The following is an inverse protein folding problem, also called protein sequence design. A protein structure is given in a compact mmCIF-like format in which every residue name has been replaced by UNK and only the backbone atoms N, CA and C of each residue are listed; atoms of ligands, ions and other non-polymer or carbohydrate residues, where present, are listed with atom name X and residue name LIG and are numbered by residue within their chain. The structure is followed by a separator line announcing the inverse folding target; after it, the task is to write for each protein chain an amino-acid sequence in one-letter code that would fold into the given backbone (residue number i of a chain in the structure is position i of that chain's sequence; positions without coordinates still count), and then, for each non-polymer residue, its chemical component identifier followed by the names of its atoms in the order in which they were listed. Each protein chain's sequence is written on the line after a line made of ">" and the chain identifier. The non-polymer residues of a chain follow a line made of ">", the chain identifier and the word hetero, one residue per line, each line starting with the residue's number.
data_IF_186231739244
#
_entry.id   IF_186231739244
#
_cell.length_a   1.000
_cell.length_b   1.000
_cell.length_c   1.000
_cell.angle_alpha   90.00
_cell.angle_beta   90.00
_cell.angle_gamma   90.00
#
_symmetry.space_group_name_H-M   'P 1'
#
loop_
_entity.id
_entity.type
_entity.pdbx_description
1 polymer ?
#
# COMPACT_ATOMS: atom_id res chain seq x y z
N UNK A 1 16.95 20.63 -12.84
CA UNK A 1 16.02 20.51 -11.41
C UNK A 1 14.69 20.98 -11.05
N UNK A 2 13.59 19.68 -10.83
CA UNK A 2 12.45 20.30 -10.76
C UNK A 2 12.10 20.63 -9.30
N UNK A 3 11.58 21.82 -9.90
CA UNK A 3 11.22 22.70 -8.33
C UNK A 3 10.05 21.51 -7.01
N UNK A 4 10.86 21.34 -6.00
CA UNK A 4 10.25 20.75 -4.97
C UNK A 4 8.98 21.10 -4.29
N UNK A 5 8.91 22.66 -4.61
CA UNK A 5 7.51 23.80 -4.20
C UNK A 5 6.62 24.12 -5.18
N UNK A 6 6.90 23.74 -6.74
CA UNK A 6 6.10 24.08 -7.50
C UNK A 6 5.20 23.73 -7.58
N UNK A 7 3.69 24.21 -7.58
CA UNK A 7 2.11 24.48 -7.93
C UNK A 7 2.14 26.06 -8.73
N UNK A 8 2.94 26.63 -8.96
CA UNK A 8 2.78 28.01 -9.90
C UNK A 8 2.04 27.51 -10.75
N UNK A 9 1.05 28.35 -11.13
CA UNK A 9 0.47 28.49 -12.73
C UNK A 9 1.54 28.68 -13.21
N UNK A 10 1.65 28.16 -14.31
CA UNK A 10 2.71 28.41 -15.93
C UNK A 10 2.16 30.18 -16.54
N UNK A 11 1.69 30.80 -16.07
CA UNK A 11 1.23 31.90 -16.49
C UNK A 11 2.19 32.81 -17.30
N UNK A 12 3.64 32.66 -16.52
CA UNK A 12 4.41 33.57 -16.29
C UNK A 12 5.97 32.91 -16.88
N UNK A 13 5.57 31.88 -17.16
CA UNK A 13 7.27 30.96 -17.87
C UNK A 13 7.19 30.33 -19.06
N UNK A 14 7.50 30.60 -20.33
CA UNK A 14 7.07 30.50 -21.56
C UNK A 14 8.25 29.04 -21.48
N UNK A 15 8.87 28.90 -21.01
CA UNK A 15 9.90 27.65 -21.17
C UNK A 15 10.53 26.77 -19.63
N UNK A 16 9.66 25.44 -19.80
CA UNK A 16 10.29 24.43 -19.07
C UNK A 16 9.56 23.12 -20.42
N UNK A 17 10.64 22.50 -20.84
CA UNK A 17 10.74 21.14 -21.43
C UNK A 17 10.15 20.35 -20.62
N UNK A 18 9.08 19.91 -21.67
CA UNK A 18 8.26 18.92 -21.75
C UNK A 18 8.88 17.44 -21.80
N UNK A 19 9.67 17.00 -20.80
CA UNK A 19 10.31 16.13 -20.70
C UNK A 19 10.07 15.22 -19.45
N UNK A 20 9.47 13.77 -20.12
CA UNK A 20 8.95 12.95 -19.77
C UNK A 20 8.48 12.65 -17.99
N UNK A 21 7.32 13.80 -17.78
CA UNK A 21 6.73 13.83 -16.37
C UNK A 21 6.31 12.24 -16.26
N UNK A 22 5.56 11.64 -16.88
CA UNK A 22 4.62 10.56 -16.90
C UNK A 22 5.89 9.33 -16.05
N UNK A 23 7.18 9.01 -16.42
CA UNK A 23 7.89 7.93 -15.60
C UNK A 23 8.58 9.12 -14.85
N UNK A 24 9.01 9.94 -14.75
CA UNK A 24 9.41 10.65 -13.18
C UNK A 24 8.16 10.29 -12.34
N UNK A 25 7.08 10.59 -12.60
CA UNK A 25 6.13 10.30 -11.66
C UNK A 25 5.95 8.88 -10.84
N UNK A 26 6.07 7.79 -11.92
CA UNK A 26 6.22 6.52 -12.00
C UNK A 26 7.20 6.26 -10.68
N UNK A 27 8.61 7.20 -10.96
CA UNK A 27 9.77 6.91 -10.18
C UNK A 27 9.67 7.37 -8.64
N UNK A 28 8.98 8.84 -8.73
CA UNK A 28 8.55 9.11 -7.37
C UNK A 28 8.01 8.75 -6.73
N UNK A 29 6.18 7.75 -7.09
CA UNK A 29 5.33 6.75 -6.42
C UNK A 29 6.59 5.79 -5.41
N UNK A 30 7.25 4.92 -6.68
CA UNK A 30 8.08 4.07 -6.23
C UNK A 30 8.91 4.06 -5.13
N UNK A 31 9.75 5.52 -5.19
CA UNK A 31 10.57 6.04 -3.91
C UNK A 31 9.88 5.89 -3.04
N UNK A 32 8.60 6.59 -2.39
CA UNK A 32 7.66 7.18 -1.17
C UNK A 32 7.45 5.88 -1.19
N UNK A 33 7.00 5.04 -2.04
CA UNK A 33 6.54 3.16 -1.30
C UNK A 33 7.64 2.76 -0.35
N UNK A 34 9.24 2.86 -1.31
CA UNK A 34 10.21 2.33 -0.54
C UNK A 34 10.60 2.79 0.45
N UNK A 35 10.76 4.30 0.92
CA UNK A 35 10.89 4.96 2.41
C UNK A 35 9.91 4.55 3.03
N UNK A 36 8.40 4.36 2.80
CA UNK A 36 7.07 3.33 3.13
C UNK A 36 7.98 2.36 4.02
N UNK A 37 8.73 0.89 3.19
CA UNK A 37 8.92 0.37 3.80
C UNK A 37 10.26 0.48 4.52
N UNK A 38 10.86 0.98 4.61
CA UNK A 38 12.45 1.32 4.86
C UNK A 38 11.70 2.06 6.78
N UNK A 39 10.56 2.60 6.94
CA UNK A 39 9.83 3.01 7.45
C UNK A 39 9.39 2.16 8.58
N UNK A 40 8.62 1.48 8.09
CA UNK A 40 8.13 -0.44 8.37
C UNK A 40 9.15 -1.33 9.26
N UNK A 41 10.11 -1.37 8.30
CA UNK A 41 11.15 -2.08 8.68
C UNK A 41 12.00 -1.50 9.69
N UNK A 42 12.21 -0.19 10.33
CA UNK A 42 12.64 0.58 11.25
C UNK A 42 11.79 0.28 12.36
N UNK A 43 10.38 0.49 12.31
CA UNK A 43 9.02 -0.22 13.47
C UNK A 43 9.99 -1.48 13.65
N UNK A 44 9.89 -2.28 12.99
CA UNK A 44 10.05 -3.92 13.41
C UNK A 44 11.67 -4.14 14.36
N UNK A 45 12.30 -2.97 14.44
CA UNK A 45 14.20 -3.12 14.75
C UNK A 45 13.93 -3.20 16.44
N UNK A 46 14.39 -4.25 16.68
CA UNK A 46 14.37 -4.35 18.76
C UNK A 46 15.10 -2.62 18.97
N UNK A 47 14.43 -2.87 20.20
CA UNK A 47 14.61 -1.24 20.74
C UNK A 47 13.27 -0.11 20.40
N UNK A 48 12.65 -0.38 19.16
CA UNK A 48 11.85 0.45 18.60
C UNK A 48 10.67 0.54 19.34
N UNK A 49 10.23 -0.28 20.35
CA UNK A 49 9.19 -1.15 21.01
C UNK A 49 9.08 0.13 22.41
N UNK A 50 9.95 0.99 22.79
CA UNK A 50 10.34 1.47 23.96
C UNK A 50 9.24 2.99 23.35
N UNK A 51 9.95 3.77 22.29
CA UNK A 51 8.75 4.54 21.60
C UNK A 51 7.48 4.06 20.76
N UNK A 52 7.42 3.27 20.79
CA UNK A 52 5.84 3.08 19.98
C UNK A 52 5.12 2.91 21.03
N UNK A 53 5.20 2.07 22.07
CA UNK A 53 4.50 2.31 23.68
C UNK A 53 4.44 3.04 23.85
N UNK A 54 4.57 4.60 24.07
CA UNK A 54 4.20 5.68 24.28
C UNK A 54 3.45 6.25 23.56
N UNK A 55 2.64 6.01 22.42
CA UNK A 55 1.25 5.66 21.69
C UNK A 55 0.28 5.63 22.51
N UNK A 56 -0.61 6.53 22.33
CA UNK A 56 -2.06 5.96 23.01
C UNK A 56 -2.95 5.12 22.45
N UNK A 57 -3.17 4.28 22.67
CA UNK A 57 -4.23 3.45 22.14
C UNK A 57 -3.39 2.32 21.78
N UNK A 58 -2.08 2.13 21.74
CA UNK A 58 -1.56 0.36 21.41
C UNK A 58 -1.70 -0.68 22.34
N UNK A 59 -1.44 -0.23 23.38
CA UNK A 59 -1.34 -1.41 24.42
C UNK A 59 -2.19 -0.91 25.68
N UNK A 60 -3.24 -0.02 25.89
CA UNK A 60 -4.03 0.04 26.33
C UNK A 60 -5.07 -0.50 26.92
N UNK A 61 -4.68 -1.09 28.28
CA UNK A 61 -5.78 -2.14 28.97
C UNK A 61 -5.84 -3.40 27.99
N UNK A 62 -4.84 -3.74 27.23
CA UNK A 62 -4.90 -5.88 26.39
C UNK A 62 -4.54 -6.37 27.43
N UNK A 63 -5.36 -7.79 27.92
CA UNK A 63 -5.20 -8.54 28.76
C UNK A 63 -4.97 -9.81 27.68
N UNK A 64 -3.94 -9.66 27.08
CA UNK A 64 -3.23 -10.84 26.16
C UNK A 64 -2.36 -11.79 26.39
N UNK A 65 -3.16 -12.83 25.86
CA UNK A 65 -1.76 -14.02 26.20
C UNK A 65 -0.45 -13.65 26.08
N UNK A 66 -0.21 -12.71 24.96
CA UNK A 66 0.60 -12.34 24.37
C UNK A 66 1.13 -10.95 24.96
N UNK A 67 2.55 -10.61 25.27
CA UNK A 67 2.31 -9.00 25.95
C UNK A 67 2.68 -8.22 24.86
N UNK A 68 1.93 -7.43 25.08
CA UNK A 68 1.68 -5.94 23.93
C UNK A 68 2.63 -5.42 23.55
N UNK A 69 3.93 -5.70 23.98
CA UNK A 69 5.37 -5.27 23.86
C UNK A 69 6.02 -5.01 23.06
N UNK A 70 6.01 -6.79 22.56
CA UNK A 70 6.70 -7.45 21.67
C UNK A 70 5.50 -7.26 19.87
N UNK A 71 4.34 -6.88 20.12
CA UNK A 71 3.35 -6.90 19.15
C UNK A 71 3.04 -5.27 18.61
N UNK A 72 3.69 -4.61 19.26
CA UNK A 72 3.40 -3.12 19.28
C UNK A 72 4.16 -2.41 17.91
N UNK A 73 5.47 -3.46 17.54
CA UNK A 73 6.14 -2.82 16.03
C UNK A 73 4.81 -3.00 14.83
N UNK A 74 4.87 -4.76 15.01
CA UNK A 74 3.65 -5.24 14.11
C UNK A 74 2.23 -4.07 13.58
N UNK A 75 1.43 -3.57 15.04
CA UNK A 75 0.44 -2.77 14.68
C UNK A 75 0.80 -1.58 14.58
N UNK A 76 1.81 -1.20 14.67
CA UNK A 76 2.49 0.27 14.12
C UNK A 76 2.88 -0.10 12.53
N UNK A 77 3.36 -0.83 12.34
CA UNK A 77 3.47 -1.67 10.72
C UNK A 77 1.89 -1.53 10.16
N UNK A 78 1.30 -2.01 10.50
CA UNK A 78 0.03 -2.33 10.11
C UNK A 78 -1.04 -0.85 10.07
N UNK A 79 -0.70 -0.62 10.31
CA UNK A 79 -1.29 1.74 10.66
C UNK A 79 -1.09 2.20 9.64
N UNK A 80 0.72 2.00 8.90
CA UNK A 80 1.84 2.68 8.57
C UNK A 80 1.05 2.26 6.70
N UNK A 81 0.84 1.05 6.98
CA UNK A 81 0.63 0.54 6.20
C UNK A 81 -0.76 0.87 5.19
N UNK A 82 -1.58 0.79 6.19
CA UNK A 82 -2.93 1.17 5.45
C UNK A 82 -3.02 2.09 5.46
N UNK A 83 -1.84 3.51 5.83
CA UNK A 83 -2.40 4.91 5.89
C UNK A 83 -1.91 4.88 3.82
N UNK A 84 -0.81 4.22 3.65
CA UNK A 84 -0.35 4.35 2.27
C UNK A 84 -0.96 3.30 1.68
N UNK A 85 -1.68 2.65 1.51
CA UNK A 85 -2.36 1.50 0.95
C UNK A 85 -3.60 2.52 0.50
N UNK A 86 -4.48 3.35 1.56
CA UNK A 86 -5.66 4.00 1.68
C UNK A 86 -5.36 5.29 0.28
N UNK A 87 -3.95 5.76 0.76
CA UNK A 87 -3.47 6.81 -0.27
C UNK A 87 -3.37 6.65 -1.76
N UNK A 88 -2.69 5.17 -1.92
CA UNK A 88 -2.48 4.83 -3.40
C UNK A 88 -4.01 4.34 -4.08
N UNK A 89 -5.06 3.60 -2.90
CA UNK A 89 -6.28 3.54 -3.24
C UNK A 89 -7.36 4.82 -3.99
N UNK A 90 -6.88 5.76 -3.11
CA UNK A 90 -7.24 7.15 -3.72
C UNK A 90 -7.26 7.42 -5.08
N UNK A 91 -6.28 7.92 -4.97
CA UNK A 91 -5.41 8.15 -6.14
C UNK A 91 -5.53 6.98 -7.20
N UNK A 92 -5.83 5.55 -7.17
CA UNK A 92 -6.11 4.87 -8.14
C UNK A 92 -7.40 5.12 -8.55
N UNK A 93 -8.48 5.26 -7.66
CA UNK A 93 -10.00 5.52 -7.66
C UNK A 93 -10.14 7.31 -8.74
N UNK A 94 -9.34 8.23 -8.60
CA UNK A 94 -9.11 9.14 -9.05
C UNK A 94 -8.85 9.08 -10.66
N UNK A 95 -8.23 7.98 -10.81
CA UNK A 95 -7.51 7.68 -12.59
C UNK A 95 -8.43 6.37 -12.94
N UNK A 96 -9.65 6.17 -12.31
CA UNK A 96 -10.84 5.54 -13.25
C UNK A 96 -11.38 6.12 -14.16
N UNK A 97 -10.99 5.51 -15.41
CA UNK A 97 -11.47 6.15 -16.79
C UNK A 97 -10.72 7.26 -17.72
N UNK A 98 -9.75 7.42 -17.13
CA UNK A 98 -8.55 8.22 -17.77
C UNK A 98 -8.11 7.63 -18.72
N UNK A 99 -8.45 8.76 -20.10
CA UNK A 99 -8.30 7.70 -21.48
C UNK A 99 -7.08 8.70 -22.14
N UNK A 100 -6.59 9.73 -21.91
CA UNK A 100 -6.00 10.93 -22.23
C UNK A 100 -5.35 11.22 -21.07
N UNK A 101 -3.96 11.81 -21.31
CA UNK A 101 -2.85 12.98 -20.75
C UNK A 101 -3.42 14.46 -20.65
N UNK A 102 -4.44 14.78 -21.34
CA UNK A 102 -5.18 15.87 -21.64
C UNK A 102 -6.43 16.46 -20.27
N UNK A 103 -6.65 14.92 -19.94
CA UNK A 103 -7.51 14.85 -18.80
C UNK A 103 -7.33 16.01 -17.72
N UNK A 104 -7.92 16.82 -16.69
CA UNK A 104 -7.20 17.65 -15.89
C UNK A 104 -7.03 16.90 -14.70
N UNK A 105 -7.28 15.41 -14.51
CA UNK A 105 -6.85 14.83 -14.02
C UNK A 105 -5.61 14.39 -14.06
N UNK A 106 -5.27 13.90 -15.01
CA UNK A 106 -3.69 13.74 -15.41
C UNK A 106 -2.46 14.78 -15.17
N UNK A 107 -3.04 16.05 -14.78
CA UNK A 107 -2.53 17.44 -14.03
C UNK A 107 -2.33 17.02 -12.24
N UNK A 108 -3.12 16.50 -11.59
CA UNK A 108 -3.53 15.95 -10.36
C UNK A 108 -2.23 14.88 -10.11
N UNK A 109 -2.74 13.66 -10.91
CA UNK A 109 -1.48 12.60 -11.07
C UNK A 109 0.05 13.00 -11.34
N UNK A 110 0.33 13.74 -12.14
CA UNK A 110 1.61 14.12 -12.69
C UNK A 110 2.45 15.18 -11.55
N UNK A 111 1.53 16.47 -11.08
CA UNK A 111 1.82 17.52 -10.36
C UNK A 111 1.29 17.27 -9.01
N UNK A 112 1.42 18.47 -8.38
CA UNK A 112 0.83 19.12 -6.84
C UNK A 112 1.86 18.09 -5.73
N UNK A 113 2.47 17.80 -6.00
CA UNK A 113 4.01 16.60 -4.94
C UNK A 113 3.64 16.93 -3.64
N UNK A 114 3.91 18.33 -3.20
CA UNK A 114 3.28 18.70 -1.95
C UNK A 114 2.08 18.46 -0.88
N UNK A 115 0.92 18.88 -1.73
CA UNK A 115 -0.44 18.86 -1.44
C UNK A 115 -0.30 17.38 -1.60
N UNK A 116 -0.17 16.33 -2.18
CA UNK A 116 -0.14 14.81 -1.93
C UNK A 116 0.64 14.39 -0.98
N UNK A 117 1.66 14.82 -0.65
CA UNK A 117 2.40 14.06 0.51
C UNK A 117 2.09 14.38 1.79
N UNK A 118 1.72 15.47 1.86
CA UNK A 118 0.99 16.03 3.30
C UNK A 118 -0.31 15.19 3.14
N UNK A 119 -1.60 15.09 2.36
CA UNK A 119 -2.42 14.33 1.87
C UNK A 119 -1.97 12.68 2.41
N UNK A 120 -1.09 11.95 2.31
CA UNK A 120 -0.40 10.80 2.66
C UNK A 120 -0.19 10.95 4.19
N UNK A 121 0.53 12.04 4.30
CA UNK A 121 1.30 12.08 5.98
C UNK A 121 -0.26 12.24 7.06
N UNK A 122 -1.23 13.00 6.68
CA UNK A 122 -2.56 13.21 7.33
C UNK A 122 -2.72 11.70 7.05
N UNK A 123 -3.38 11.04 6.59
CA UNK A 123 -3.91 9.63 6.37
C UNK A 123 -2.88 8.68 7.20
N UNK A 124 -1.82 8.57 7.25
CA UNK A 124 -1.05 7.72 7.87
C UNK A 124 -1.53 8.12 9.69
N UNK A 125 -0.99 9.41 9.73
CA UNK A 125 -1.47 10.15 10.92
C UNK A 125 -2.33 10.31 11.55
N UNK A 126 -3.56 9.82 10.83
CA UNK A 126 -5.22 9.61 11.40
C UNK A 126 -5.05 8.20 12.01
N UNK A 127 -4.38 7.22 10.82
CA UNK A 127 -4.52 5.63 11.04
C UNK A 127 -4.15 5.78 12.59
N UNK A 128 -3.05 6.00 13.00
CA UNK A 128 -2.82 5.78 14.23
C UNK A 128 -3.56 6.31 15.33
N UNK A 129 -4.76 6.98 15.16
CA UNK A 129 -5.78 6.61 15.91
C UNK A 129 -7.52 6.06 16.04
N UNK A 130 -7.01 5.26 14.98
CA UNK A 130 -8.16 4.64 15.06
C UNK A 130 -7.89 3.30 16.27
N UNK A 131 -9.21 3.04 16.68
CA UNK A 131 -9.48 2.13 17.77
C UNK A 131 -8.85 0.75 17.40
N UNK A 132 -8.08 0.13 17.86
CA UNK A 132 -7.97 -1.15 17.94
C UNK A 132 -9.31 -2.07 16.93
N UNK A 133 -10.26 -2.43 17.44
CA UNK A 133 -11.48 -3.18 17.42
C UNK A 133 -11.96 -2.81 16.44
N UNK A 134 -11.71 -1.48 15.73
CA UNK A 134 -12.27 -1.13 14.37
C UNK A 134 -11.34 -1.40 13.43
N UNK A 135 -10.42 -1.29 13.64
CA UNK A 135 -8.98 -1.03 12.90
C UNK A 135 -8.76 -2.78 11.95
N UNK A 136 -8.84 -3.50 13.39
CA UNK A 136 -9.15 -5.20 13.01
C UNK A 136 -9.98 -5.66 12.51
N UNK A 137 -11.38 -5.46 12.38
CA UNK A 137 -12.50 -5.76 12.02
C UNK A 137 -11.96 -5.14 10.66
N UNK A 138 -11.75 -3.74 10.56
CA UNK A 138 -11.70 -3.19 8.77
C UNK A 138 -10.48 -4.02 8.37
N UNK A 139 -9.37 -4.21 8.89
CA UNK A 139 -8.75 -5.20 8.08
C UNK A 139 -8.40 -6.70 7.67
N UNK A 140 -9.59 -7.34 8.92
CA UNK A 140 -10.15 -8.58 8.59
C UNK A 140 -10.89 -8.83 7.07
N UNK A 141 -11.93 -7.33 7.16
CA UNK A 141 -12.92 -7.48 5.95
C UNK A 141 -12.38 -7.34 4.50
N UNK A 142 -11.29 -6.40 4.89
CA UNK A 142 -10.44 -6.48 3.57
C UNK A 142 -9.52 -7.66 3.21
N UNK A 143 -8.57 -7.83 4.21
CA UNK A 143 -8.16 -9.12 4.02
C UNK A 143 -9.09 -10.45 3.41
N UNK A 144 -10.31 -10.58 3.57
CA UNK A 144 -11.32 -11.38 3.02
C UNK A 144 -11.78 -11.28 2.08
N UNK A 145 -12.02 -10.23 1.60
CA UNK A 145 -12.44 -9.57 0.33
C UNK A 145 -11.01 -9.74 -0.63
N UNK A 146 -9.62 -9.23 -0.46
CA UNK A 146 -8.78 -9.57 -1.33
C UNK A 146 -8.60 -11.43 -1.33
N UNK A 147 -9.09 -11.85 -0.51
CA UNK A 147 -9.14 -13.43 -0.85
C UNK A 147 -9.98 -13.73 -1.40
N UNK A 148 -11.30 -13.20 -1.64
CA UNK A 148 -12.13 -13.75 -2.17
C UNK A 148 -11.80 -13.44 -3.90
N UNK A 149 -11.63 -12.31 -3.89
CA UNK A 149 -11.47 -11.70 -5.78
C UNK A 149 -9.88 -12.23 -6.06
N UNK A 150 -9.04 -12.90 -5.22
CA UNK A 150 -8.15 -13.79 -5.65
C UNK A 150 -8.58 -14.81 -6.49
N UNK A 151 -8.84 -15.38 -5.39
CA UNK A 151 -10.01 -16.77 -5.65
C UNK A 151 -10.93 -16.67 -7.39
N UNK A 152 -11.69 -15.85 -6.97
CA UNK A 152 -12.04 -15.26 -8.63
C UNK A 152 -11.11 -15.41 -9.69
N UNK A 153 -10.05 -14.45 -9.97
CA UNK A 153 -9.55 -14.16 -10.64
C UNK A 153 -8.55 -15.46 -11.21
N UNK A 154 -8.17 -16.17 -9.97
CA UNK A 154 -7.64 -17.62 -10.35
C UNK A 154 -8.44 -18.70 -11.08
N UNK A 155 -9.50 -19.12 -10.60
CA UNK A 155 -10.64 -19.43 -11.14
C UNK A 155 -10.83 -18.73 -13.28
N UNK A 156 -11.01 -17.76 -12.94
CA UNK A 156 -11.13 -16.70 -14.77
C UNK A 156 -9.68 -16.88 -15.10
N UNK A 157 -9.11 -17.42 -14.34
CA UNK A 157 -7.66 -17.30 -15.49
C UNK A 157 -7.72 -18.67 -15.61
N UNK A 158 -8.12 -20.16 -14.92
CA UNK A 158 -8.08 -21.28 -15.42
C UNK A 158 -8.94 -21.10 -16.64
N UNK A 159 -10.26 -21.19 -16.43
CA UNK A 159 -11.28 -20.99 -17.86
C UNK A 159 -10.63 -20.00 -18.98
N UNK A 160 -10.09 -18.93 -18.59
CA UNK A 160 -9.95 -18.32 -20.23
C UNK A 160 -8.29 -18.22 -20.95
N UNK A 161 -7.51 -18.96 -19.39
CA UNK A 161 -6.16 -18.96 -20.34
C UNK A 161 -5.72 -20.14 -20.18
N UNK A 162 -6.13 -21.17 -19.57
CA UNK A 162 -5.77 -23.05 -19.54
C UNK A 162 -6.92 -23.76 -20.91
N UNK A 163 -6.41 -23.69 -21.51
CA UNK A 163 -7.50 -24.62 -22.63
C UNK A 163 -6.60 -26.67 -23.03
N UNK A 164 -7.44 -27.83 -23.02
CA UNK A 164 -7.34 -28.46 -22.73
C UNK A 164 -6.25 -29.33 -23.68
N UNK A 165 -5.84 -28.32 -25.41
CA UNK A 165 -5.45 -28.94 -26.64
C UNK A 165 -4.03 -27.88 -26.66
N UNK A 166 -3.85 -26.62 -25.69
CA UNK A 166 -2.73 -26.02 -26.16
C UNK A 166 -2.66 -25.32 -24.73
N UNK A 167 -1.29 -24.87 -24.29
CA UNK A 167 -0.73 -23.90 -23.00
C UNK A 167 -0.35 -24.43 -22.11
N UNK A 168 0.69 -25.95 -21.89
CA UNK A 168 1.28 -25.92 -20.58
C UNK A 168 1.83 -24.69 -19.70
N UNK A 169 2.35 -23.88 -20.55
CA UNK A 169 2.68 -22.90 -19.89
C UNK A 169 2.01 -21.65 -18.88
N UNK A 170 1.03 -21.49 -19.51
CA UNK A 170 -0.23 -20.34 -18.44
C UNK A 170 -0.72 -21.42 -17.05
N UNK A 171 -1.09 -22.78 -17.45
CA UNK A 171 -1.39 -24.10 -16.71
C UNK A 171 -0.62 -23.72 -15.25
N UNK A 172 1.15 -23.91 -15.88
CA UNK A 172 2.25 -24.20 -14.94
C UNK A 172 2.51 -22.40 -14.19
N UNK A 173 2.10 -21.63 -14.71
CA UNK A 173 2.37 -20.19 -14.44
C UNK A 173 1.20 -20.15 -13.27
N UNK A 174 0.30 -20.40 -13.43
CA UNK A 174 -1.27 -20.14 -12.49
C UNK A 174 -0.90 -21.19 -11.58
N UNK A 175 -0.71 -22.59 -11.78
CA UNK A 175 -0.53 -23.53 -10.50
C UNK A 175 1.23 -23.46 -9.34
N UNK A 176 1.66 -22.52 -10.33
CA UNK A 176 3.06 -22.06 -9.83
C UNK A 176 2.81 -20.79 -8.54
N UNK A 177 1.96 -19.92 -8.95
CA UNK A 177 1.62 -18.50 -8.67
C UNK A 177 0.74 -19.28 -7.34
N UNK A 178 -0.10 -20.04 -7.32
CA UNK A 178 -1.41 -20.30 -6.34
C UNK A 178 -0.45 -21.31 -5.11
N UNK A 179 0.03 -21.83 -5.58
CA UNK A 179 1.27 -22.68 -4.48
C UNK A 179 2.10 -21.51 -3.69
N UNK A 180 2.73 -20.64 -4.22
CA UNK A 180 3.60 -19.61 -3.38
C UNK A 180 2.53 -19.05 -2.78
N UNK A 181 1.04 -18.51 -3.22
CA UNK A 181 0.11 -17.75 -2.46
C UNK A 181 -0.19 -18.47 -0.96
N UNK A 182 -0.37 -19.97 -1.43
CA UNK A 182 -0.69 -21.08 -0.48
C UNK A 182 0.52 -20.79 0.73
N UNK A 183 1.93 -21.10 -0.18
CA UNK A 183 2.78 -21.23 1.05
C UNK A 183 3.18 -19.94 1.63
N UNK A 184 2.86 -18.96 1.54
CA UNK A 184 3.10 -17.47 1.83
C UNK A 184 2.01 -17.40 3.16
N UNK A 185 0.97 -17.50 2.89
CA UNK A 185 -0.49 -17.76 3.55
C UNK A 185 -0.13 -18.59 4.99
N UNK A 186 0.06 -19.39 4.74
CA UNK A 186 0.83 -20.39 5.66
C UNK A 186 1.87 -19.89 6.54
N UNK A 187 2.92 -19.55 5.68
CA UNK A 187 3.88 -19.55 6.81
C UNK A 187 3.49 -18.07 7.25
N UNK A 188 2.73 -16.84 7.36
CA UNK A 188 2.03 -15.72 7.94
C UNK A 188 1.53 -16.44 9.15
N UNK A 189 0.83 -17.19 9.00
CA UNK A 189 0.25 -17.96 10.67
C UNK A 189 0.77 -18.34 11.69
N UNK A 190 2.18 -19.20 11.46
CA UNK A 190 2.88 -19.81 12.14
C UNK A 190 3.71 -18.98 13.22
N UNK A 191 3.12 -19.38 14.59
CA UNK A 191 3.37 -18.99 15.93
C UNK A 191 4.87 -18.58 16.19
N UNK A 192 5.96 -19.51 15.19
CA UNK A 192 7.78 -19.28 15.33
C UNK A 192 7.96 -17.67 14.22
N UNK A 193 6.93 -17.53 13.04
CA UNK A 193 6.81 -16.41 12.38
C UNK A 193 6.67 -15.20 13.10
N UNK A 194 5.65 -14.92 14.13
CA UNK A 194 4.44 -13.99 14.83
C UNK A 194 5.82 -13.81 15.97
#
# INVERSE_FOLDING_TARGET
>A
IPCLCGSAPCLLCRCCPSGNNSTVTRLIYALFLLVGVCVACVMLIPGMEEQLNKIPGFCENEKGVVPCSILVGYKAVYRLCFGLAMFYLLLSLLMIKVKSSSDPRAAVHNGFWFFKFATAVAIIVGAFFIPEGTFTTALLSATALNYLLSLVAIILFFVYYTHPASCSENKAFISVNMLLCVGASVMSILPKIQ
#
